data_IF_535899078962
#
_entry.id   IF_535899078962
#
_cell.length_a   1.000
_cell.length_b   1.000
_cell.length_c   1.000
_cell.angle_alpha   90.00
_cell.angle_beta   90.00
_cell.angle_gamma   90.00
#
_symmetry.space_group_name_H-M   'P 1'
#
loop_
_entity.id
_entity.type
_entity.pdbx_description
1 polymer ?
#
# COMPACT_ATOMS: atom_id res chain seq x y z
N UNK A 1 -25.65 -31.36 30.87
CA UNK A 1 -24.01 -30.73 31.44
C UNK A 1 -23.25 -30.69 30.14
N UNK A 2 -22.86 -31.74 29.10
CA UNK A 2 -22.45 -31.09 27.98
C UNK A 2 -22.75 -30.06 26.70
N UNK A 3 -24.34 -30.14 26.80
CA UNK A 3 -24.23 -29.14 25.41
C UNK A 3 -24.02 -27.74 26.52
N UNK A 4 -24.23 -27.08 27.52
CA UNK A 4 -23.77 -25.90 28.00
C UNK A 4 -22.43 -25.23 27.85
N UNK A 5 -21.84 -26.11 27.73
CA UNK A 5 -20.10 -26.23 27.49
C UNK A 5 -20.03 -25.90 26.24
N UNK A 6 -20.59 -26.49 25.11
CA UNK A 6 -20.45 -26.24 23.59
C UNK A 6 -21.37 -25.50 23.59
N UNK A 7 -22.01 -24.54 24.24
CA UNK A 7 -22.59 -23.31 23.80
C UNK A 7 -21.78 -22.21 24.54
N UNK A 8 -21.08 -22.64 25.34
CA UNK A 8 -20.38 -21.40 25.99
C UNK A 8 -18.96 -21.28 25.05
N UNK A 9 -18.10 -22.46 24.61
CA UNK A 9 -17.18 -22.54 23.86
C UNK A 9 -17.76 -21.87 22.41
N UNK A 10 -18.61 -22.13 21.84
CA UNK A 10 -18.85 -21.16 20.26
C UNK A 10 -19.41 -19.82 20.85
N UNK A 11 -19.77 -19.44 22.04
CA UNK A 11 -19.58 -18.01 22.17
C UNK A 11 -18.07 -17.20 22.81
N UNK A 12 -17.04 -18.33 23.04
CA UNK A 12 -15.85 -17.79 23.35
C UNK A 12 -15.27 -18.11 21.96
N UNK A 13 -15.17 -18.75 21.30
CA UNK A 13 -14.81 -18.81 19.71
C UNK A 13 -15.31 -17.85 18.65
N UNK A 14 -16.57 -16.88 19.23
CA UNK A 14 -16.93 -15.34 18.74
C UNK A 14 -16.44 -14.60 19.54
N UNK A 15 -15.78 -14.67 20.73
CA UNK A 15 -15.13 -13.76 22.28
C UNK A 15 -14.37 -12.46 21.55
N UNK A 16 -13.41 -12.63 20.76
CA UNK A 16 -12.96 -11.25 20.04
C UNK A 16 -12.67 -10.92 18.79
N UNK A 17 -12.64 -11.52 17.54
CA UNK A 17 -12.57 -11.71 16.92
C UNK A 17 -14.76 -11.15 16.07
N UNK A 18 -15.68 -11.89 16.95
CA UNK A 18 -16.87 -11.08 16.86
C UNK A 18 -17.05 -9.71 17.22
N UNK A 19 -16.79 -9.75 18.53
CA UNK A 19 -16.85 -8.37 18.99
C UNK A 19 -16.13 -7.48 18.46
N UNK A 20 -14.95 -7.45 17.80
CA UNK A 20 -14.32 -6.60 16.62
C UNK A 20 -15.31 -6.42 15.46
N UNK A 21 -16.30 -6.86 14.71
CA UNK A 21 -16.66 -6.48 14.01
C UNK A 21 -18.06 -5.98 13.88
N UNK A 22 -18.78 -6.29 15.35
CA UNK A 22 -19.72 -5.76 16.17
C UNK A 22 -19.70 -4.44 16.36
N UNK A 23 -18.42 -4.15 17.07
CA UNK A 23 -17.55 -2.67 17.30
C UNK A 23 -17.25 -2.06 16.17
N UNK A 24 -16.82 -2.43 15.03
CA UNK A 24 -16.84 -1.64 13.54
C UNK A 24 -17.97 -1.31 12.89
N UNK A 25 -19.03 -2.51 13.31
CA UNK A 25 -20.52 -1.86 12.54
C UNK A 25 -21.01 -1.09 13.51
N UNK A 26 -20.98 -0.44 14.74
CA UNK A 26 -21.03 -0.12 15.35
C UNK A 26 -20.83 1.35 15.32
N UNK A 27 -19.23 1.72 15.06
CA UNK A 27 -18.77 2.94 14.96
C UNK A 27 -18.84 3.04 13.62
N UNK A 28 -19.00 2.53 12.52
CA UNK A 28 -19.33 2.84 11.08
C UNK A 28 -20.54 3.37 10.63
N UNK A 29 -21.54 2.87 11.75
CA UNK A 29 -23.07 3.56 11.80
C UNK A 29 -23.21 5.04 12.77
N UNK A 30 -22.36 4.82 13.63
CA UNK A 30 -21.78 6.58 14.56
C UNK A 30 -21.49 7.41 13.70
N UNK A 31 -20.19 7.46 12.75
CA UNK A 31 -19.75 8.05 11.99
C UNK A 31 -20.67 8.07 10.64
N UNK A 32 -21.80 7.89 10.43
CA UNK A 32 -22.75 7.72 9.37
C UNK A 32 -23.93 8.47 10.38
N UNK A 33 -24.39 8.41 11.06
CA UNK A 33 -25.03 9.63 12.03
C UNK A 33 -24.72 10.53 11.93
N UNK A 34 -23.17 10.58 12.94
CA UNK A 34 -22.53 12.04 12.53
C UNK A 34 -22.26 12.66 11.21
N UNK A 35 -22.35 12.18 10.27
CA UNK A 35 -22.25 12.84 9.42
C UNK A 35 -23.68 13.27 8.48
N UNK A 36 -24.27 12.37 8.97
CA UNK A 36 -25.49 12.90 8.67
C UNK A 36 -26.36 14.20 9.42
N UNK A 37 -26.23 14.34 10.54
CA UNK A 37 -26.05 15.44 11.50
C UNK A 37 -25.65 16.94 11.05
N UNK A 38 -24.78 16.32 10.55
CA UNK A 38 -23.91 17.74 10.11
C UNK A 38 -24.40 18.36 8.44
N UNK A 39 -25.28 17.26 8.14
CA UNK A 39 -25.34 17.63 6.82
C UNK A 39 -27.19 18.35 6.87
N UNK A 40 -27.82 17.95 8.02
CA UNK A 40 -28.64 18.11 8.62
C UNK A 40 -28.83 19.52 9.11
N UNK A 41 -27.34 19.93 10.00
CA UNK A 41 -27.42 21.33 10.47
C UNK A 41 -26.92 22.53 9.50
N UNK A 42 -25.98 21.68 7.99
CA UNK A 42 -25.51 22.54 6.85
C UNK A 42 -26.55 23.48 6.37
N UNK A 43 -27.84 22.51 6.28
CA UNK A 43 -28.87 22.82 5.70
C UNK A 43 -29.21 22.11 4.29
N UNK A 44 -28.48 20.96 4.26
CA UNK A 44 -28.68 20.36 3.30
C UNK A 44 -29.71 19.29 2.33
N UNK A 45 -30.66 19.46 3.26
CA UNK A 45 -31.69 17.91 4.27
C UNK A 45 -31.23 16.96 4.73
N UNK A 46 -31.71 15.89 5.41
CA UNK A 46 -31.69 14.85 6.07
C UNK A 46 -31.08 14.28 4.98
N UNK A 47 -30.29 12.54 5.21
CA UNK A 47 -29.93 11.93 4.36
C UNK A 47 -31.38 10.93 3.89
N UNK A 48 -32.46 10.43 3.18
CA UNK A 48 -32.89 9.44 2.98
C UNK A 48 -32.71 8.60 3.13
N UNK A 49 -33.65 7.34 3.54
CA UNK A 49 -32.91 6.10 3.52
C UNK A 49 -31.91 4.99 2.68
N UNK A 50 -31.97 5.55 1.76
CA UNK A 50 -31.00 5.21 0.70
C UNK A 50 -29.84 6.01 0.90
N UNK A 51 -29.94 6.72 0.66
CA UNK A 51 -28.82 7.88 1.32
C UNK A 51 -27.92 7.37 2.36
N UNK A 52 -28.51 7.06 3.68
CA UNK A 52 -28.01 6.72 4.58
C UNK A 52 -27.57 5.36 4.39
N UNK A 53 -28.29 4.38 3.99
CA UNK A 53 -27.50 3.20 4.12
C UNK A 53 -26.16 3.26 2.59
N UNK A 54 -26.14 3.92 1.77
CA UNK A 54 -25.13 4.05 0.97
C UNK A 54 -23.75 4.86 1.88
N UNK A 55 -24.07 5.67 2.49
CA UNK A 55 -23.11 6.34 3.00
C UNK A 55 -22.41 5.23 3.94
N UNK A 56 -23.31 4.61 5.11
CA UNK A 56 -23.05 3.84 5.98
C UNK A 56 -21.99 2.45 5.15
N UNK A 57 -22.72 2.22 3.96
CA UNK A 57 -21.42 1.04 3.48
C UNK A 57 -20.31 1.44 2.64
N UNK A 58 -20.12 2.91 2.45
CA UNK A 58 -19.08 3.46 1.99
C UNK A 58 -17.73 3.88 3.43
N UNK A 59 -18.61 3.85 4.32
CA UNK A 59 -17.68 4.45 5.54
C UNK A 59 -17.29 3.19 5.74
N UNK A 60 -18.38 1.69 5.96
CA UNK A 60 -17.73 0.68 6.50
C UNK A 60 -17.15 -0.16 6.06
N UNK A 61 -16.86 0.16 4.59
CA UNK A 61 -15.67 -0.75 3.90
C UNK A 61 -14.30 0.23 3.40
N UNK A 62 -14.23 1.62 3.98
CA UNK A 62 -13.37 2.05 4.11
C UNK A 62 -12.22 1.53 5.28
N UNK A 63 -13.00 2.16 6.03
CA UNK A 63 -12.60 1.72 7.64
C UNK A 63 -12.37 -0.18 7.53
N UNK A 64 -13.06 -0.73 7.76
CA UNK A 64 -12.78 -2.27 6.89
C UNK A 64 -11.46 -2.42 6.87
N UNK A 65 -11.20 -2.08 5.63
CA UNK A 65 -10.22 -1.97 4.86
C UNK A 65 -9.15 -1.55 4.96
N UNK A 66 -8.99 0.03 5.28
CA UNK A 66 -8.03 0.60 5.96
C UNK A 66 -7.19 -0.09 7.00
N UNK A 67 -8.29 -0.05 8.53
CA UNK A 67 -7.66 -1.15 9.33
C UNK A 67 -6.96 -2.53 8.97
N UNK A 68 -7.56 -3.68 8.76
CA UNK A 68 -7.95 -4.67 8.08
C UNK A 68 -5.75 -4.40 7.00
N UNK A 69 -5.58 -3.74 6.18
CA UNK A 69 -4.60 -3.50 5.57
C UNK A 69 -3.42 -3.25 6.58
N UNK A 70 -3.56 -1.97 7.49
CA UNK A 70 -2.96 -1.17 8.27
C UNK A 70 -1.94 -2.73 9.54
N UNK A 71 -3.13 -3.74 10.25
CA UNK A 71 -2.63 -4.58 10.65
C UNK A 71 -2.17 -6.12 9.89
N UNK A 72 -2.26 -6.13 8.76
CA UNK A 72 -1.28 -7.40 7.85
C UNK A 72 -0.35 -6.85 7.49
N UNK A 73 -0.24 -5.41 7.10
CA UNK A 73 1.18 -4.63 6.87
C UNK A 73 1.87 -4.37 8.37
N UNK A 74 1.56 -4.48 9.07
CA UNK A 74 2.47 -4.19 10.95
C UNK A 74 2.94 -5.23 11.15
N UNK A 75 1.88 -6.41 10.95
CA UNK A 75 2.45 -7.92 11.20
C UNK A 75 3.46 -8.19 10.39
N UNK A 76 3.32 -7.93 9.27
CA UNK A 76 4.37 -8.52 8.04
C UNK A 76 5.45 -7.70 8.38
N UNK A 77 5.55 -6.31 8.42
CA UNK A 77 6.33 -5.97 9.42
C UNK A 77 7.18 -6.20 10.55
N UNK A 78 6.78 -6.47 11.23
CA UNK A 78 7.16 -6.92 12.63
C UNK A 78 7.74 -8.38 12.53
N UNK A 79 7.07 -9.42 11.34
CA UNK A 79 7.52 -10.78 11.26
C UNK A 79 9.19 -10.43 10.82
N UNK A 80 9.24 -9.80 9.25
CA UNK A 80 10.08 -9.17 8.62
C UNK A 80 11.22 -8.97 9.50
N UNK A 81 10.99 -7.43 10.14
CA UNK A 81 12.35 -7.46 10.84
C UNK A 81 12.54 -8.18 12.33
N UNK A 82 11.66 -8.81 12.70
CA UNK A 82 12.10 -10.13 13.32
C UNK A 82 12.86 -11.05 12.82
N UNK A 83 12.73 -11.61 11.73
CA UNK A 83 13.27 -12.44 10.29
C UNK A 83 14.49 -11.45 10.38
N UNK A 84 14.70 -10.34 10.25
CA UNK A 84 16.16 -10.02 9.96
C UNK A 84 16.78 -9.26 10.67
N UNK A 85 16.74 -9.36 11.79
CA UNK A 85 17.35 -9.21 13.13
C UNK A 85 17.49 -10.68 13.73
N UNK A 86 16.76 -11.53 13.51
CA UNK A 86 17.32 -12.74 14.33
C UNK A 86 17.70 -14.00 13.31
N UNK A 87 17.25 -14.02 12.23
CA UNK A 87 16.92 -14.90 11.15
C UNK A 87 18.05 -14.96 10.16
N UNK A 88 18.75 -16.29 10.20
CA UNK A 88 20.01 -16.64 9.36
C UNK A 88 19.70 -16.68 8.05
N UNK A 89 20.71 -16.57 7.29
CA UNK A 89 20.66 -16.26 5.76
C UNK A 89 20.67 -18.17 4.96
N UNK A 90 20.62 -18.51 4.34
CA UNK A 90 20.66 -19.79 3.49
C UNK A 90 20.31 -19.65 2.32
N UNK A 91 20.99 -20.63 2.07
CA UNK A 91 21.71 -20.41 0.29
C UNK A 91 20.75 -21.69 -0.29
N UNK A 92 19.49 -21.52 -0.54
CA UNK A 92 18.25 -23.02 -1.15
C UNK A 92 18.89 -22.92 -2.28
N UNK A 93 18.42 -24.86 -2.82
CA UNK A 93 18.08 -25.31 -3.66
C UNK A 93 17.13 -24.96 -4.73
N UNK A 94 16.46 -25.18 -5.73
CA UNK A 94 14.95 -25.34 -6.43
C UNK A 94 15.09 -26.83 -6.61
N UNK A 95 14.15 -27.66 -5.71
CA UNK A 95 14.19 -29.12 -6.01
C UNK A 95 12.85 -29.34 -6.59
N UNK A 96 11.87 -28.42 -7.11
CA UNK A 96 10.27 -28.95 -7.69
C UNK A 96 9.73 -27.72 -7.41
N UNK A 97 8.68 -27.96 -8.37
CA UNK A 97 7.77 -26.75 -9.10
C UNK A 97 6.23 -27.01 -9.04
N UNK A 98 5.51 -26.43 -8.45
CA UNK A 98 4.43 -26.73 -8.34
C UNK A 98 3.50 -26.17 -9.75
N UNK A 99 2.52 -26.35 -10.71
CA UNK A 99 2.03 -25.16 -11.95
C UNK A 99 0.57 -25.52 -11.62
N UNK A 100 -0.16 -24.25 -11.84
CA UNK A 100 -1.32 -23.75 -11.88
C UNK A 100 -1.39 -23.27 -13.05
N UNK A 101 -2.96 -23.29 -13.65
CA UNK A 101 -3.30 -22.82 -15.10
C UNK A 101 -4.14 -21.45 -14.52
N UNK A 102 -3.29 -20.34 -14.69
CA UNK A 102 -4.90 -19.35 -14.88
C UNK A 102 -5.22 -18.68 -16.04
N UNK A 103 -6.50 -19.14 -16.21
CA UNK A 103 -6.83 -18.72 -17.30
C UNK A 103 -7.57 -17.68 -17.79
N UNK A 104 -7.38 -16.40 -18.66
CA UNK A 104 -7.92 -15.41 -18.42
C UNK A 104 -8.89 -15.31 -19.83
N UNK A 105 -9.94 -14.70 -19.28
CA UNK A 105 -11.36 -15.15 -20.32
C UNK A 105 -11.61 -14.00 -21.27
N UNK A 106 -10.74 -12.87 -20.74
CA UNK A 106 -10.80 -11.26 -21.85
C UNK A 106 -9.75 -11.50 -23.16
N UNK A 107 -9.26 -12.35 -22.52
CA UNK A 107 -7.90 -12.33 -23.32
C UNK A 107 -7.52 -14.14 -24.46
N UNK A 108 -8.48 -14.94 -24.06
CA UNK A 108 -8.67 -16.30 -24.22
C UNK A 108 -7.19 -16.94 -24.61
N UNK A 109 -6.42 -16.64 -23.29
CA UNK A 109 -5.18 -17.07 -23.43
C UNK A 109 -4.97 -17.79 -22.00
N UNK A 110 -4.35 -19.14 -21.93
CA UNK A 110 -4.58 -19.94 -20.72
C UNK A 110 -2.87 -19.49 -20.53
N UNK A 111 -2.66 -19.38 -19.37
CA UNK A 111 -1.16 -19.11 -18.73
C UNK A 111 -0.46 -19.82 -17.37
N UNK A 112 0.56 -20.74 -17.82
CA UNK A 112 0.55 -21.47 -17.20
C UNK A 112 2.01 -21.16 -15.86
N UNK A 113 1.34 -20.80 -14.37
CA UNK A 113 2.18 -20.00 -13.62
C UNK A 113 2.51 -21.47 -12.66
N UNK A 114 4.12 -21.24 -12.50
CA UNK A 114 4.54 -22.24 -11.86
C UNK A 114 5.08 -21.49 -10.45
N UNK A 115 5.36 -22.04 -9.08
CA UNK A 115 5.37 -22.09 -8.24
C UNK A 115 6.57 -23.15 -7.56
N UNK A 116 8.04 -22.29 -6.99
CA UNK A 116 8.93 -22.84 -7.04
C UNK A 116 9.36 -23.75 -5.45
N UNK A 117 9.76 -24.81 -5.47
CA UNK A 117 10.02 -25.62 -4.14
C UNK A 117 11.34 -25.24 -4.12
N UNK A 118 11.85 -25.15 -2.70
CA UNK A 118 13.28 -24.70 -2.54
C UNK A 118 13.83 -25.96 -1.41
N UNK A 119 15.10 -26.38 -1.24
CA UNK A 119 15.10 -27.10 -0.58
C UNK A 119 16.81 -26.08 0.54
N UNK A 120 16.82 -26.05 1.23
CA UNK A 120 18.28 -25.97 2.28
C UNK A 120 18.56 -26.46 3.52
N UNK A 121 19.57 -26.63 3.44
CA UNK A 121 19.72 -27.45 4.67
C UNK A 121 20.72 -26.04 6.02
N UNK A 122 19.47 -26.53 7.15
CA UNK A 122 19.88 -25.43 8.18
C UNK A 122 21.28 -26.00 8.82
N UNK A 123 21.54 -24.69 9.80
CA UNK A 123 22.44 -24.81 10.75
C UNK A 123 22.61 -26.46 11.27
N UNK A 124 21.67 -26.42 11.79
CA UNK A 124 21.23 -28.01 12.88
C UNK A 124 21.60 -29.18 12.05
N UNK A 125 21.64 -29.29 10.31
CA UNK A 125 22.11 -30.17 9.65
C UNK A 125 20.39 -30.79 9.44
N UNK A 126 19.69 -29.94 9.63
CA UNK A 126 17.93 -30.47 8.95
C UNK A 126 17.70 -30.16 7.53
N UNK A 127 17.79 -30.83 6.73
CA UNK A 127 16.84 -30.77 5.04
C UNK A 127 15.56 -29.95 5.59
N UNK A 128 15.19 -28.89 4.54
CA UNK A 128 13.69 -28.27 4.98
C UNK A 128 13.28 -27.95 3.60
N UNK A 129 12.32 -28.81 2.94
CA UNK A 129 11.63 -28.32 1.48
C UNK A 129 10.67 -27.28 1.88
N UNK A 130 10.60 -26.02 1.36
CA UNK A 130 9.92 -24.75 1.34
C UNK A 130 9.89 -24.08 0.04
N UNK A 131 8.00 -24.55 0.23
CA UNK A 131 7.42 -23.54 -1.20
C UNK A 131 7.35 -21.80 -1.10
N UNK A 132 7.92 -21.60 -2.07
CA UNK A 132 8.07 -19.54 -2.38
C UNK A 132 6.79 -19.23 -2.47
N UNK A 133 6.62 -17.62 -1.85
CA UNK A 133 5.38 -17.14 -2.06
C UNK A 133 5.24 -16.46 -3.03
N UNK A 134 5.49 -16.85 -4.45
CA UNK A 134 5.65 -16.05 -5.61
C UNK A 134 5.82 -17.21 -6.36
N UNK A 135 4.49 -16.83 -7.74
CA UNK A 135 4.50 -17.66 -9.04
C UNK A 135 5.26 -16.77 -10.06
N UNK A 136 6.05 -17.15 -11.37
CA UNK A 136 6.24 -16.96 -12.58
C UNK A 136 5.79 -17.78 -13.96
N UNK A 137 5.46 -16.96 -14.78
CA UNK A 137 5.23 -18.01 -15.76
C UNK A 137 6.57 -18.37 -16.48
N UNK A 138 7.68 -18.42 -16.18
CA UNK A 138 8.87 -18.85 -16.61
C UNK A 138 9.21 -20.42 -15.45
N UNK A 139 9.50 -21.09 -16.26
CA UNK A 139 9.78 -22.79 -15.29
C UNK A 139 11.00 -22.46 -14.97
N UNK A 140 10.75 -22.43 -13.43
CA UNK A 140 12.13 -22.70 -12.50
C UNK A 140 12.87 -23.80 -13.00
N UNK A 141 14.12 -23.23 -13.23
CA UNK A 141 15.53 -23.91 -13.37
C UNK A 141 15.50 -24.70 -12.35
N UNK A 142 15.57 -26.54 -12.19
CA UNK A 142 15.93 -27.46 -10.95
C UNK A 142 17.56 -27.12 -10.67
N UNK A 143 17.97 -26.52 -9.32
CA UNK A 143 19.32 -26.51 -8.88
C UNK A 143 19.96 -24.84 -8.79
N UNK A 144 18.76 -24.08 -9.31
CA UNK A 144 19.19 -22.81 -8.88
C UNK A 144 19.42 -22.33 -7.43
N UNK A 145 20.25 -22.05 -7.51
CA UNK A 145 20.43 -21.47 -5.97
C UNK A 145 19.73 -19.90 -5.85
N UNK A 146 18.90 -20.13 -4.94
CA UNK A 146 18.07 -19.21 -4.24
C UNK A 146 18.27 -18.50 -2.76
N UNK A 147 18.43 -16.79 -2.21
CA UNK A 147 19.21 -17.15 -1.14
C UNK A 147 17.75 -16.86 -0.57
N UNK A 148 17.46 -17.57 0.68
CA UNK A 148 16.20 -17.42 1.89
C UNK A 148 16.86 -17.12 3.03
N UNK A 149 15.58 -16.34 3.33
CA UNK A 149 16.10 -16.26 4.90
C UNK A 149 14.72 -16.90 5.66
N UNK A 150 15.16 -18.27 6.30
CA UNK A 150 14.96 -18.65 7.40
C UNK A 150 14.76 -18.52 8.86
N UNK A 151 14.20 -19.02 9.50
CA UNK A 151 14.06 -18.47 10.72
C UNK A 151 13.96 -20.38 11.29
N UNK A 152 14.62 -20.84 12.04
CA UNK A 152 14.54 -22.40 12.36
C UNK A 152 13.46 -22.27 13.53
N UNK A 153 13.07 -21.31 14.57
CA UNK A 153 12.69 -21.20 15.52
C UNK A 153 10.92 -21.09 15.01
N UNK A 154 10.15 -19.89 13.92
CA UNK A 154 9.59 -19.50 13.75
C UNK A 154 8.40 -20.65 12.85
N UNK A 155 9.65 -21.69 11.88
CA UNK A 155 9.20 -22.15 10.52
C UNK A 155 8.85 -21.03 9.32
N UNK A 156 8.51 -19.88 9.37
CA UNK A 156 8.25 -18.92 8.58
C UNK A 156 9.68 -18.72 7.79
N UNK A 157 9.44 -18.15 6.44
CA UNK A 157 10.64 -18.34 5.20
C UNK A 157 10.29 -16.99 4.76
N UNK A 158 10.49 -15.92 4.54
CA UNK A 158 11.20 -15.03 3.81
C UNK A 158 11.82 -14.73 2.47
N UNK A 159 11.10 -14.99 1.16
CA UNK A 159 11.87 -15.34 -0.18
C UNK A 159 11.52 -13.39 -0.56
N UNK A 160 12.51 -12.36 -1.05
CA UNK A 160 12.60 -11.86 -1.54
C UNK A 160 12.15 -11.65 -3.27
N UNK A 161 11.41 -12.22 -3.43
CA UNK A 161 10.92 -12.23 -5.45
C UNK A 161 10.68 -10.58 -5.56
N UNK A 162 11.08 -10.39 -7.49
CA UNK A 162 10.12 -9.06 -7.53
C UNK A 162 8.77 -9.35 -7.19
N UNK A 163 7.91 -10.05 -7.40
CA UNK A 163 6.43 -10.35 -6.92
C UNK A 163 6.27 -10.21 -5.83
N UNK A 164 6.72 -10.27 -5.06
CA UNK A 164 6.65 -10.12 -3.10
C UNK A 164 7.12 -9.06 -3.23
N UNK A 165 8.32 -8.20 -3.72
CA UNK A 165 8.21 -6.76 -3.78
C UNK A 165 7.13 -5.88 -4.19
N UNK A 166 6.59 -6.14 -5.29
CA UNK A 166 6.06 -5.48 -6.36
C UNK A 166 4.28 -5.52 -5.17
N UNK A 167 3.80 -6.53 -4.89
CA UNK A 167 2.87 -6.56 -4.44
C UNK A 167 2.87 -6.17 -2.84
N UNK A 168 4.34 -5.84 -2.25
CA UNK A 168 4.52 -5.14 -0.49
C UNK A 168 3.72 -3.89 -1.32
N UNK A 169 5.12 -3.19 -2.31
CA UNK A 169 4.44 -1.66 -2.93
C UNK A 169 3.51 -1.65 -3.22
N UNK A 170 2.30 -2.10 -3.74
CA UNK A 170 1.36 -1.82 -3.99
C UNK A 170 0.32 -1.70 -2.85
N UNK A 171 0.46 -3.14 -2.04
CA UNK A 171 -0.38 -2.66 -0.83
C UNK A 171 -0.05 -1.35 0.03
N UNK A 172 1.11 -1.21 0.14
CA UNK A 172 1.76 0.38 1.13
C UNK A 172 1.32 1.44 0.28
N UNK A 173 1.34 1.56 -1.07
CA UNK A 173 0.86 3.12 -1.44
C UNK A 173 -1.21 2.33 -1.26
N UNK A 174 -1.39 1.64 -1.46
CA UNK A 174 -3.19 1.49 -1.10
C UNK A 174 -3.51 1.98 0.51
N UNK A 175 -2.44 0.92 1.12
CA UNK A 175 -2.54 1.83 2.51
C UNK A 175 -2.54 2.96 3.09
N UNK A 176 -2.10 3.81 2.60
CA UNK A 176 -1.71 4.92 2.69
C UNK A 176 -2.73 6.10 2.36
N UNK A 177 -3.21 5.58 0.56
CA UNK A 177 -4.45 6.16 0.54
C UNK A 177 -5.78 5.90 1.28
N UNK A 178 -5.88 4.88 2.03
CA UNK A 178 -6.87 4.06 2.61
C UNK A 178 -7.00 4.84 4.20
N UNK A 179 -5.86 4.80 4.71
CA UNK A 179 -5.24 5.61 5.93
C UNK A 179 -5.83 7.11 6.00
N UNK A 180 -5.27 8.06 4.83
CA UNK A 180 -5.74 9.08 4.67
C UNK A 180 -7.24 9.13 4.09
N UNK A 181 -8.15 8.51 3.66
CA UNK A 181 -9.36 8.80 3.46
C UNK A 181 -10.20 8.76 4.56
N UNK A 182 -9.91 7.48 5.40
CA UNK A 182 -10.35 7.53 6.86
C UNK A 182 -9.98 8.34 7.87
N UNK A 183 -8.85 9.03 7.45
CA UNK A 183 -8.67 10.06 8.85
C UNK A 183 -9.73 11.13 8.01
N UNK A 184 -9.90 11.50 6.96
CA UNK A 184 -10.75 12.51 6.23
C UNK A 184 -11.59 12.38 6.67
N UNK A 185 -12.62 11.13 6.79
CA UNK A 185 -14.16 10.98 7.06
C UNK A 185 -14.12 11.01 8.57
N UNK A 186 -13.23 11.01 9.74
CA UNK A 186 -13.36 11.02 10.79
C UNK A 186 -13.19 12.22 10.95
N UNK A 187 -12.47 13.17 10.31
CA UNK A 187 -12.47 14.93 10.40
C UNK A 187 -13.78 15.24 10.25
N UNK A 188 -14.30 14.63 9.08
CA UNK A 188 -15.27 15.49 8.14
C UNK A 188 -16.98 14.59 9.47
N UNK A 189 -16.82 13.33 9.88
CA UNK A 189 -17.79 13.42 11.10
C UNK A 189 -17.70 14.33 12.09
N UNK A 190 -16.46 14.54 12.63
CA UNK A 190 -16.24 15.50 13.60
C UNK A 190 -16.49 16.75 13.52
N UNK A 191 -17.05 17.19 12.45
CA UNK A 191 -17.30 18.42 12.26
C UNK A 191 -16.24 19.29 11.74
N UNK A 192 -15.20 19.02 11.73
CA UNK A 192 -13.93 20.08 11.35
C UNK A 192 -13.90 20.87 9.96
N UNK A 193 -13.65 21.52 9.67
CA UNK A 193 -13.30 22.27 8.13
C UNK A 193 -12.21 21.72 6.93
N UNK A 194 -12.94 20.60 5.81
CA UNK A 194 -11.63 20.52 5.39
C UNK A 194 -11.34 21.27 4.68
N UNK A 195 -11.26 22.19 4.13
CA UNK A 195 -10.23 23.01 3.58
C UNK A 195 -8.80 22.95 4.08
N UNK A 196 -8.64 23.01 5.13
CA UNK A 196 -7.32 22.68 5.72
C UNK A 196 -7.03 21.10 5.40
N UNK A 197 -7.46 20.31 5.79
CA UNK A 197 -7.05 19.10 5.62
C UNK A 197 -6.97 18.57 4.10
N UNK A 198 -7.69 18.96 3.01
CA UNK A 198 -7.65 18.94 1.76
C UNK A 198 -6.22 19.90 1.34
N UNK A 199 -6.25 20.85 2.18
CA UNK A 199 -5.17 21.93 1.64
C UNK A 199 -3.58 20.85 2.03
N UNK A 200 -3.47 20.19 3.24
CA UNK A 200 -2.51 19.24 3.93
C UNK A 200 -2.07 18.35 3.02
N UNK A 201 -3.47 17.10 2.71
CA UNK A 201 -3.31 16.05 2.00
C UNK A 201 -2.72 16.87 0.84
N UNK A 202 -3.29 17.85 -0.16
CA UNK A 202 -1.97 18.17 -1.28
C UNK A 202 -1.27 18.78 -0.91
N UNK A 203 -0.50 19.23 0.08
CA UNK A 203 0.80 19.18 0.40
C UNK A 203 1.49 18.26 0.76
N UNK A 204 0.90 17.22 1.24
CA UNK A 204 1.59 16.08 1.37
C UNK A 204 1.93 15.32 0.60
N UNK A 205 0.93 15.04 -0.33
CA UNK A 205 0.66 14.24 -1.62
C UNK A 205 1.83 14.65 -2.33
N UNK A 206 1.70 16.17 -3.12
CA UNK A 206 2.58 16.36 -3.66
C UNK A 206 4.35 16.81 -3.50
N UNK A 207 4.02 16.41 -2.14
CA UNK A 207 5.64 17.09 -1.73
C UNK A 207 6.47 16.27 -1.17
N UNK A 208 5.66 15.39 -0.98
CA UNK A 208 6.13 14.00 0.03
C UNK A 208 6.14 12.39 -0.80
N UNK A 209 4.48 12.65 -0.58
CA UNK A 209 4.41 11.34 -1.41
C UNK A 209 4.76 11.07 -2.66
N UNK A 210 4.16 11.35 -3.39
CA UNK A 210 4.72 11.66 -5.24
C UNK A 210 6.06 11.14 -5.42
N UNK A 211 7.56 11.90 -5.13
CA UNK A 211 8.86 11.81 -5.03
C UNK A 211 8.60 10.33 -4.08
N UNK A 212 8.65 9.92 -2.72
CA UNK A 212 8.73 8.64 -2.33
C UNK A 212 8.18 7.71 -3.24
N UNK A 213 6.79 7.40 -4.31
CA UNK A 213 6.39 6.96 -5.19
C UNK A 213 7.05 6.92 -6.40
N UNK A 214 8.39 7.82 -6.98
CA UNK A 214 8.47 8.07 -7.67
C UNK A 214 10.02 6.92 -7.56
N UNK A 215 10.63 7.76 -6.49
CA UNK A 215 12.20 6.91 -6.00
C UNK A 215 11.91 5.13 -5.49
N UNK A 216 10.54 5.29 -5.09
CA UNK A 216 10.47 3.69 -4.99
C UNK A 216 10.30 3.18 -6.21
N UNK A 217 9.74 3.91 -7.16
CA UNK A 217 9.73 2.58 -8.55
C UNK A 217 10.69 2.48 -9.30
N UNK A 218 11.51 3.95 -9.13
CA UNK A 218 12.99 3.54 -9.81
C UNK A 218 13.73 2.99 -9.38
N UNK A 219 13.69 3.00 -7.74
CA UNK A 219 14.21 1.68 -6.97
C UNK A 219 14.07 0.31 -7.73
N UNK A 220 12.37 0.01 -7.87
CA UNK A 220 12.27 -1.14 -8.54
C UNK A 220 12.48 -1.90 -9.83
N UNK A 221 12.98 -0.47 -10.80
CA UNK A 221 13.71 -0.83 -11.77
C UNK A 221 15.57 -1.15 -11.82
N UNK A 222 15.72 -0.51 -11.00
CA UNK A 222 16.98 -1.01 -10.10
C UNK A 222 17.68 -2.20 -10.02
N UNK A 223 16.28 -3.31 -9.19
CA UNK A 223 16.70 -3.68 -8.59
C UNK A 223 15.99 -5.06 -9.74
N UNK A 224 15.24 -4.93 -10.52
CA UNK A 224 14.78 -6.11 -11.60
C UNK A 224 16.33 -6.08 -12.65
N UNK A 225 16.76 -5.19 -12.85
CA UNK A 225 17.86 -4.60 -13.77
C UNK A 225 18.98 -5.70 -13.20
N UNK A 226 19.24 -5.99 -11.59
CA UNK A 226 20.33 -6.29 -10.54
C UNK A 226 19.83 -7.69 -10.58
N UNK A 227 18.59 -8.21 -10.19
CA UNK A 227 17.88 -9.39 -9.59
C UNK A 227 16.98 -10.13 -10.62
N UNK A 228 17.35 -11.61 -10.96
CA UNK A 228 16.83 -12.39 -11.27
C UNK A 228 16.24 -12.56 -12.60
N UNK A 229 17.39 -12.50 -13.85
CA UNK A 229 17.11 -13.54 -14.85
C UNK A 229 18.44 -12.97 -15.77
N UNK A 230 18.72 -13.80 -16.69
CA UNK A 230 19.40 -13.44 -17.89
C UNK A 230 18.48 -12.61 -18.95
N UNK A 231 18.37 -11.54 -18.07
CA UNK A 231 17.60 -10.21 -19.23
C UNK A 231 18.79 -10.06 -20.51
N UNK A 232 18.05 -10.33 -21.42
CA UNK A 232 18.57 -10.18 -22.93
C UNK A 232 19.12 -8.54 -22.83
N UNK A 233 20.30 -8.73 -23.72
CA UNK A 233 21.00 -7.16 -23.29
C UNK A 233 20.20 -5.95 -24.21
N UNK A 234 19.32 -6.18 -24.82
CA UNK A 234 18.28 -5.06 -25.49
C UNK A 234 17.41 -4.70 -24.35
N UNK A 235 16.93 -5.70 -23.50
CA UNK A 235 16.23 -5.70 -22.24
C UNK A 235 16.75 -4.74 -21.47
N UNK A 236 17.69 -4.96 -21.14
CA UNK A 236 18.71 -4.54 -20.12
C UNK A 236 18.80 -2.86 -20.79
N UNK A 237 18.95 -2.79 -21.84
CA UNK A 237 19.55 -1.36 -22.07
C UNK A 237 18.19 -0.41 -22.35
N UNK A 238 16.99 -0.92 -22.86
CA UNK A 238 15.56 -0.17 -21.98
C UNK A 238 15.64 0.16 -20.70
N UNK A 239 15.79 -1.16 -19.49
CA UNK A 239 15.77 -0.70 -18.67
C UNK A 239 16.71 0.28 -18.08
N UNK A 240 17.88 0.58 -18.44
CA UNK A 240 18.68 1.68 -18.11
C UNK A 240 18.21 2.99 -18.69
N UNK A 241 17.76 2.99 -20.28
CA UNK A 241 17.31 4.19 -20.59
C UNK A 241 16.27 4.59 -19.28
N UNK A 242 14.98 4.22 -19.06
CA UNK A 242 14.17 4.09 -18.31
C UNK A 242 14.63 4.79 -16.90
N UNK A 243 15.04 3.89 -16.08
CA UNK A 243 15.64 4.24 -15.09
C UNK A 243 16.61 5.82 -14.88
N UNK A 244 17.14 6.04 -16.18
CA UNK A 244 18.10 7.48 -16.12
C UNK A 244 16.90 8.65 -16.33
N UNK A 245 15.91 8.50 -17.65
CA UNK A 245 14.97 9.00 -17.68
C UNK A 245 14.15 9.38 -16.11
N UNK A 246 14.19 8.54 -15.42
CA UNK A 246 13.43 8.77 -14.29
C UNK A 246 14.14 9.34 -13.57
N UNK A 247 15.16 9.24 -13.01
CA UNK A 247 16.12 9.69 -12.00
C UNK A 247 16.00 10.90 -12.14
N UNK A 248 16.25 11.25 -14.23
CA UNK A 248 15.74 12.83 -14.38
C UNK A 248 14.99 13.70 -14.13
N UNK A 249 13.65 12.98 -13.97
CA UNK A 249 11.85 13.15 -14.16
C UNK A 249 12.16 13.39 -12.04
N UNK A 250 12.86 12.91 -11.62
CA UNK A 250 12.77 12.94 -10.13
C UNK A 250 13.45 14.42 -9.66
N UNK A 251 14.55 14.29 -10.11
CA UNK A 251 15.21 15.62 -10.04
C UNK A 251 14.43 16.80 -10.31
N UNK A 252 14.29 16.76 -11.64
CA UNK A 252 13.21 18.12 -11.72
C UNK A 252 11.94 18.26 -11.11
N UNK A 253 11.52 17.19 -10.34
CA UNK A 253 10.46 17.62 -9.84
C UNK A 253 10.85 17.96 -8.26
N UNK A 254 11.44 17.44 -7.85
CA UNK A 254 12.21 17.90 -6.14
C UNK A 254 12.65 19.55 -6.76
N UNK A 255 13.13 19.32 -7.50
CA UNK A 255 13.95 20.82 -7.96
C UNK A 255 12.84 21.84 -8.23
N UNK A 256 11.66 21.10 -8.99
CA UNK A 256 9.93 22.52 -9.01
C UNK A 256 9.69 22.39 -7.73
N UNK A 257 9.49 21.46 -6.83
CA UNK A 257 9.30 21.95 -5.88
C UNK A 257 9.94 22.72 -4.97
N UNK A 258 11.41 22.84 -4.91
CA UNK A 258 12.07 23.80 -4.08
C UNK A 258 12.30 24.80 -4.85
N UNK A 259 11.25 25.18 -5.85
CA UNK A 259 12.06 26.78 -6.22
C UNK A 259 10.80 27.83 -6.61
N UNK A 260 9.18 26.86 -6.81
CA UNK A 260 8.06 27.46 -7.04
C UNK A 260 7.23 26.65 -5.86
N UNK A 261 6.84 28.00 -5.81
CA UNK A 261 4.93 27.74 -5.37
C UNK A 261 4.26 27.49 -6.11
N UNK A 262 2.92 26.62 -6.34
CA UNK A 262 2.31 26.24 -6.98
C UNK A 262 0.63 27.17 -6.07
N UNK A 263 0.87 28.30 -7.32
CA UNK A 263 -0.44 28.39 -7.21
C UNK A 263 -1.13 28.41 -8.11
N UNK A 264 -2.68 27.21 -7.62
CA UNK A 264 -3.59 26.93 -9.34
C UNK A 264 -4.58 28.05 -9.08
N UNK A 265 -4.52 28.13 -10.14
CA UNK A 265 -5.59 29.64 -11.07
C UNK A 265 -6.41 28.53 -11.92
N UNK A 266 -7.70 29.14 -11.51
CA UNK A 266 -8.92 28.34 -12.56
C UNK A 266 -8.39 29.24 -13.71
N UNK A 267 -8.28 28.64 -14.89
CA UNK A 267 -8.00 29.26 -16.10
C UNK A 267 -9.55 28.93 -17.40
N UNK A 268 -10.08 28.47 -16.60
CA UNK A 268 -11.79 28.22 -17.29
C UNK A 268 -12.35 27.18 -16.24
N UNK A 269 -13.87 27.32 -17.21
CA UNK A 269 -14.61 26.59 -16.65
C UNK A 269 -14.48 25.16 -15.68
N UNK A 270 -14.03 24.69 -16.49
CA UNK A 270 -13.68 23.32 -16.04
C UNK A 270 -11.80 22.56 -16.06
N UNK A 271 -11.10 23.89 -16.77
CA UNK A 271 -9.67 24.00 -16.26
C UNK A 271 -9.13 24.82 -15.87
N UNK A 272 -7.74 23.79 -15.26
CA UNK A 272 -6.99 24.16 -14.18
C UNK A 272 -5.58 24.22 -14.29
N UNK A 273 -4.49 25.38 -14.57
CA UNK A 273 -3.75 25.70 -14.64
C UNK A 273 -2.54 25.55 -13.20
N UNK A 274 -1.88 25.06 -13.14
CA UNK A 274 -0.69 25.37 -12.07
C UNK A 274 0.14 26.60 -12.89
N UNK A 275 0.28 27.26 -12.38
CA UNK A 275 0.97 28.15 -12.71
C UNK A 275 2.35 28.36 -11.29
N UNK A 276 3.47 27.87 -12.13
CA UNK A 276 4.74 28.23 -11.32
C UNK A 276 5.25 29.71 -10.73
N UNK A 277 4.95 29.80 -9.40
CA UNK A 277 5.29 31.07 -8.96
C UNK A 277 6.37 31.07 -8.14
N UNK A 278 7.53 31.78 -8.98
CA UNK A 278 9.20 31.68 -7.57
C UNK A 278 8.64 32.01 -5.96
N UNK A 279 8.86 31.28 -5.16
CA UNK A 279 9.00 31.05 -3.63
C UNK A 279 9.39 32.93 -3.26
N UNK A 280 8.49 33.34 -2.70
CA UNK A 280 8.50 34.69 -2.48
C UNK A 280 9.47 34.83 -1.20
N UNK A 281 10.70 35.23 -1.21
CA UNK A 281 11.76 35.89 0.03
C UNK A 281 10.81 36.09 1.25
N UNK A 282 11.33 35.44 2.28
CA UNK A 282 11.11 36.54 3.67
C UNK A 282 10.94 38.13 3.70
N UNK A 283 11.70 38.90 2.54
CA UNK A 283 11.92 40.11 2.74
C UNK A 283 10.97 40.46 1.89
N UNK A 284 10.57 39.99 0.51
CA UNK A 284 9.21 40.28 -0.07
C UNK A 284 7.61 40.43 0.69
N UNK A 285 7.68 39.00 1.37
CA UNK A 285 6.57 39.27 2.25
C UNK A 285 6.36 40.15 3.22
N UNK A 286 7.25 40.62 4.01
CA UNK A 286 7.34 42.02 4.71
C UNK A 286 6.40 43.12 3.88
N UNK A 287 7.39 43.44 2.72
CA UNK A 287 6.87 44.45 2.14
C UNK A 287 5.85 44.54 1.46
N UNK A 288 5.24 43.49 1.20
CA UNK A 288 3.39 43.37 1.05
C UNK A 288 2.71 43.74 2.25
N UNK A 289 3.24 43.29 3.29
CA UNK A 289 2.08 43.36 4.36
C UNK A 289 2.52 44.73 4.94
N UNK A 290 3.04 45.89 4.52
CA UNK A 290 3.42 47.56 4.86
C UNK A 290 2.17 48.30 3.63
N UNK A 291 2.51 47.31 2.48
CA UNK A 291 1.66 48.17 1.60
C UNK A 291 -0.16 47.57 1.80
N UNK A 292 -0.51 46.72 2.59
CA UNK A 292 -2.00 46.82 2.73
C UNK A 292 -2.51 47.67 4.50
N UNK A 293 -1.44 47.96 4.62
CA UNK A 293 -1.86 48.81 5.85
C UNK A 293 -2.10 50.69 5.32
#
# INVERSE_FOLDING_TARGET
MFPMILFSMIFLSLTLYGWSGVLALLFGLWLTYKIGQRRLHAGKGGLGCLGFGYVFLVVTIVMVFAISITIGMGSSLYKTTQLVVNGQRYEAKVISYSSYESHDADAGTTTTMFTPTVEFTTLSGVLVAHTLSYSSSSQPTIGATVTVYYDEISKDSVSFGFGTLALFFGALLMMVVLVFAFWGILLYAMNYKMEYYLNVIKYIGLTFFIPIVMILFDGLLIYALFYGNEVPLFVSGILVFFILMLTLGIWGYIKMIRTHDRVWKKTGPTSWAANPVPKKTKKEKASTWIKRK
#
